data_IF_753855759475
#
_entry.id   IF_753855759475
#
_cell.length_a   1.000
_cell.length_b   1.000
_cell.length_c   1.000
_cell.angle_alpha   90.00
_cell.angle_beta   90.00
_cell.angle_gamma   90.00
#
_symmetry.space_group_name_H-M   'P 1'
#
loop_
_entity.id
_entity.type
_entity.pdbx_description
1 polymer ?
#
# COMPACT_ATOMS: atom_id res chain seq x y z
N UNK A 1 -2.76 -3.24 -17.46
CA UNK A 1 -2.64 -1.68 -16.66
C UNK A 1 -3.58 -1.02 -16.21
N UNK A 2 -3.21 0.35 -16.36
CA UNK A 2 -4.20 1.44 -15.79
C UNK A 2 -4.81 1.67 -16.76
N UNK A 3 -5.03 1.19 -17.97
CA UNK A 3 -5.89 1.39 -19.35
C UNK A 3 -7.41 0.30 -18.71
N UNK A 4 -6.89 -0.83 -18.13
CA UNK A 4 -7.77 -1.59 -18.03
C UNK A 4 -9.18 -1.56 -16.72
N UNK A 5 -8.91 -0.45 -15.71
CA UNK A 5 -9.81 -0.19 -15.21
C UNK A 5 -10.37 1.19 -15.34
N UNK A 6 -10.67 1.27 -16.72
CA UNK A 6 -11.72 1.70 -17.12
C UNK A 6 -13.55 1.19 -17.04
N UNK A 7 -13.95 1.59 -16.87
CA UNK A 7 -15.41 1.20 -16.97
C UNK A 7 -15.39 -0.01 -15.72
N UNK A 8 -14.39 -0.15 -15.07
CA UNK A 8 -14.64 -0.82 -13.62
C UNK A 8 -15.09 -0.10 -12.54
N UNK A 9 -15.18 -0.79 -11.33
CA UNK A 9 -16.05 -0.55 -10.18
C UNK A 9 -14.62 -0.52 -9.60
N UNK A 10 -13.75 0.84 -8.90
CA UNK A 10 -12.57 0.88 -8.54
C UNK A 10 -12.90 1.74 -7.06
N UNK A 11 -12.43 1.41 -6.02
CA UNK A 11 -12.59 2.25 -4.78
C UNK A 11 -10.86 2.57 -4.33
N UNK A 12 -11.38 3.73 -3.61
CA UNK A 12 -10.05 4.22 -2.84
C UNK A 12 -10.49 5.11 -1.86
N UNK A 13 -9.29 5.70 -1.48
CA UNK A 13 -9.61 6.83 -0.06
C UNK A 13 -9.53 7.80 -0.56
N UNK A 14 -10.83 8.49 0.52
CA UNK A 14 -10.75 10.01 -0.51
C UNK A 14 -9.99 10.96 0.65
N UNK A 15 -9.60 11.82 -0.20
CA UNK A 15 -8.74 13.33 -0.23
C UNK A 15 -6.76 12.38 0.02
N UNK A 16 -6.95 10.66 -0.63
CA UNK A 16 -5.69 10.24 -0.74
C UNK A 16 -4.68 11.26 -2.04
N UNK A 17 -3.47 10.52 -1.59
CA UNK A 17 -2.94 10.76 -2.80
C UNK A 17 -3.22 9.33 -4.33
N UNK A 18 -3.70 9.09 -3.94
CA UNK A 18 -4.23 7.68 -5.16
C UNK A 18 -5.22 8.49 -5.02
N UNK A 19 -6.11 8.83 -4.55
CA UNK A 19 -7.56 9.39 -5.34
C UNK A 19 -7.10 10.85 -6.30
N UNK A 20 -6.27 11.86 -5.92
CA UNK A 20 -5.59 12.54 -6.73
C UNK A 20 -4.95 12.00 -8.44
N UNK A 21 -4.55 11.02 -8.04
CA UNK A 21 -3.79 10.11 -9.42
C UNK A 21 -5.33 9.84 -9.90
N UNK A 22 -6.27 9.43 -9.53
CA UNK A 22 -7.28 9.23 -10.38
C UNK A 22 -7.92 10.03 -11.39
N UNK A 23 -8.05 11.34 -10.25
CA UNK A 23 -8.93 12.36 -10.12
C UNK A 23 -8.07 12.83 -12.00
N UNK A 24 -7.00 13.09 -11.78
CA UNK A 24 -5.75 13.21 -12.79
C UNK A 24 -5.85 12.65 -14.21
N UNK A 25 -6.29 11.30 -14.01
CA UNK A 25 -6.54 10.16 -15.34
C UNK A 25 -7.80 10.18 -15.53
N UNK A 26 -8.92 11.01 -15.19
CA UNK A 26 -10.55 10.81 -14.95
C UNK A 26 -11.03 9.73 -15.02
N UNK A 27 -10.54 9.21 -13.66
CA UNK A 27 -10.87 7.86 -14.12
C UNK A 27 -11.69 7.70 -13.02
N UNK A 28 -12.94 7.05 -12.55
CA UNK A 28 -14.08 7.55 -11.72
C UNK A 28 -13.91 6.10 -11.02
N UNK A 29 -14.52 6.42 -9.41
CA UNK A 29 -13.74 5.56 -8.90
C UNK A 29 -14.85 5.93 -7.11
N UNK A 30 -15.25 4.98 -6.63
CA UNK A 30 -15.69 5.27 -4.99
C UNK A 30 -14.59 5.61 -4.03
N UNK A 31 -15.18 6.45 -3.69
CA UNK A 31 -14.56 7.07 -2.45
C UNK A 31 -14.86 6.61 -1.00
N UNK A 32 -13.87 6.85 -0.67
CA UNK A 32 -14.48 5.37 0.98
C UNK A 32 -13.66 6.51 2.06
N UNK A 33 -14.37 7.06 3.24
CA UNK A 33 -13.58 8.05 4.05
C UNK A 33 -12.34 7.24 5.39
N UNK A 34 -12.20 5.89 5.19
CA UNK A 34 -11.01 4.63 6.06
C UNK A 34 -10.55 3.64 4.65
N UNK A 35 -9.84 3.15 4.82
CA UNK A 35 -8.94 2.07 4.26
C UNK A 35 -10.22 0.75 4.44
N UNK A 36 -10.43 0.67 6.17
CA UNK A 36 -11.13 -0.45 6.71
C UNK A 36 -12.36 -0.63 5.53
N UNK A 37 -13.15 0.41 5.51
CA UNK A 37 -14.45 0.21 5.07
C UNK A 37 -14.51 0.16 3.18
N UNK A 38 -13.27 0.83 2.40
CA UNK A 38 -12.84 0.26 1.45
C UNK A 38 -12.47 -1.25 1.30
N UNK A 39 -12.05 -2.29 2.02
CA UNK A 39 -11.27 -3.40 2.02
C UNK A 39 -12.76 -4.41 2.19
N UNK A 40 -13.50 -3.73 3.04
CA UNK A 40 -14.75 -4.16 3.44
C UNK A 40 -15.89 -4.29 2.65
N UNK A 41 -16.30 -3.90 1.82
CA UNK A 41 -16.83 -3.44 0.20
C UNK A 41 -15.87 -4.23 -0.78
N UNK A 42 -14.70 -4.36 -0.97
CA UNK A 42 -13.94 -4.90 -1.94
C UNK A 42 -14.32 -6.37 -1.69
N UNK A 43 -13.88 -6.97 -0.11
CA UNK A 43 -14.37 -8.62 -0.09
C UNK A 43 -15.72 -9.42 -0.23
N UNK A 44 -16.54 -8.05 -0.02
CA UNK A 44 -17.64 -8.55 -0.54
C UNK A 44 -18.90 -8.55 -2.00
N UNK A 45 -17.39 -8.10 -3.10
CA UNK A 45 -17.31 -8.01 -4.27
C UNK A 45 -18.14 -6.71 -4.94
N UNK A 46 -18.36 -6.03 -4.03
CA UNK A 46 -18.71 -4.46 -4.55
C UNK A 46 -17.69 -3.69 -5.49
N UNK A 47 -16.55 -3.76 -5.12
CA UNK A 47 -15.25 -3.33 -6.28
C UNK A 47 -15.14 -4.42 -7.28
N UNK A 48 -14.45 -4.38 -7.99
CA UNK A 48 -13.87 -4.74 -9.21
C UNK A 48 -12.25 -4.81 -8.57
N UNK A 49 -11.74 -4.04 -8.11
CA UNK A 49 -10.04 -2.96 -7.97
C UNK A 49 -10.14 -2.18 -6.90
N UNK A 50 -8.72 -1.97 -6.60
CA UNK A 50 -8.45 -1.13 -5.12
C UNK A 50 -7.25 -0.34 -5.70
N UNK A 51 -7.31 0.99 -5.63
CA UNK A 51 -5.68 1.30 -6.02
C UNK A 51 -5.49 2.71 -4.48
N UNK A 52 -4.80 2.13 -3.61
CA UNK A 52 -4.12 3.03 -3.06
C UNK A 52 -2.83 2.62 -2.55
N UNK A 53 -2.31 2.87 -1.25
CA UNK A 53 -0.99 2.31 -0.96
C UNK A 53 -0.58 1.35 -0.79
N UNK A 54 0.74 1.24 -1.81
CA UNK A 54 0.95 -0.52 -1.63
C UNK A 54 1.07 -1.15 -0.56
N UNK A 55 1.98 -0.70 0.40
CA UNK A 55 2.02 -1.55 1.69
C UNK A 55 0.94 -2.27 2.42
N UNK A 56 -0.23 -1.40 2.30
CA UNK A 56 -1.23 -1.27 2.86
C UNK A 56 -2.12 -2.38 2.03
N UNK A 57 -2.06 -2.71 0.80
CA UNK A 57 -2.89 -2.98 -0.10
C UNK A 57 -2.05 -4.91 -0.33
N UNK A 58 -0.82 -4.61 -0.05
CA UNK A 58 -0.32 -6.12 0.03
C UNK A 58 -0.10 -6.99 1.47
N UNK A 59 0.17 -5.86 2.34
CA UNK A 59 -0.68 -6.50 3.88
C UNK A 59 -2.03 -7.04 3.63
N UNK A 60 -3.03 -6.53 2.96
CA UNK A 60 -4.03 -7.06 2.97
C UNK A 60 -4.33 -8.45 1.85
N UNK A 61 -3.36 -8.03 0.58
CA UNK A 61 -3.27 -9.32 0.03
C UNK A 61 -2.49 -10.35 0.80
N UNK A 62 -1.87 -10.21 1.23
CA UNK A 62 -1.33 -11.50 2.01
C UNK A 62 -1.37 -12.28 3.42
N UNK A 63 -2.58 -11.17 3.93
CA UNK A 63 -3.32 -11.65 5.27
C UNK A 63 -4.53 -11.43 5.46
N UNK A 64 -5.29 -11.24 4.42
CA UNK A 64 -6.78 -11.18 4.84
C UNK A 64 -7.45 -11.49 3.49
N UNK A 65 -6.91 -11.54 2.13
CA UNK A 65 -7.33 -11.58 0.94
C UNK A 65 -7.51 -13.17 0.56
N UNK A 66 -7.31 -14.02 1.18
CA UNK A 66 -7.54 -15.41 1.43
C UNK A 66 -7.15 -16.20 -0.19
N UNK A 67 -6.08 -15.72 -0.92
CA UNK A 67 -5.37 -16.13 -1.31
C UNK A 67 -6.38 -15.65 -3.03
N UNK A 68 -7.35 -14.90 -2.67
CA UNK A 68 -8.04 -14.33 -3.45
C UNK A 68 -7.76 -13.45 -4.32
N UNK A 69 -7.09 -12.32 -3.68
CA UNK A 69 -6.29 -11.69 -4.14
C UNK A 69 -5.08 -11.13 -4.50
N UNK A 70 -4.48 -10.31 -5.37
CA UNK A 70 -3.41 -9.99 -5.75
C UNK A 70 -2.77 -8.38 -6.03
N UNK A 71 -2.00 -8.10 -5.60
CA UNK A 71 -1.34 -6.41 -6.82
C UNK A 71 -1.03 -6.95 -7.67
N UNK A 72 -1.31 -6.04 -8.37
CA UNK A 72 -1.46 -5.91 -10.30
C UNK A 72 -0.85 -4.97 -10.85
N UNK A 73 0.26 -5.12 -11.58
CA UNK A 73 1.01 -4.21 -12.66
C UNK A 73 1.86 -3.04 -10.98
N UNK A 74 2.97 -2.47 -11.66
CA UNK A 74 4.05 -2.02 -11.16
C UNK A 74 3.19 -1.00 -10.14
N UNK A 75 4.14 -0.39 -9.33
CA UNK A 75 3.77 0.06 -7.75
C UNK A 75 4.73 1.74 -8.89
N UNK A 76 3.19 2.31 -8.77
CA UNK A 76 3.29 3.99 -9.75
C UNK A 76 3.04 5.23 -8.84
N UNK A 77 3.18 4.91 -7.72
CA UNK A 77 3.04 6.44 -6.80
C UNK A 77 3.82 5.48 -5.39
N UNK A 78 5.18 5.98 -5.43
CA UNK A 78 5.56 5.41 -3.99
C UNK A 78 5.83 6.59 -2.95
N UNK A 79 5.70 6.01 -1.52
CA UNK A 79 5.71 6.78 -0.36
C UNK A 79 6.29 6.35 0.45
N UNK A 80 7.59 6.80 0.97
CA UNK A 80 8.02 6.34 2.04
C UNK A 80 7.77 6.14 3.54
N UNK A 81 8.04 5.29 4.18
CA UNK A 81 7.63 5.72 5.63
C UNK A 81 8.83 6.00 6.26
N UNK A 82 8.95 6.69 7.31
CA UNK A 82 9.83 6.79 7.84
C UNK A 82 9.95 6.86 9.62
N UNK A 83 11.11 7.09 10.30
CA UNK A 83 10.58 7.11 11.75
C UNK A 83 11.00 8.59 12.26
N UNK A 84 9.95 9.43 13.40
CA UNK A 84 10.20 10.57 13.21
C UNK A 84 10.69 10.45 15.10
N UNK A 85 11.62 11.42 15.34
CA UNK A 85 11.72 11.22 16.41
C UNK A 85 12.17 13.03 16.61
N UNK A 86 11.79 13.03 18.42
CA UNK A 86 11.96 14.81 18.65
C UNK A 86 13.28 15.35 17.95
N UNK A 87 13.77 16.52 17.87
CA UNK A 87 14.61 17.29 17.69
C UNK A 87 16.16 16.96 18.86
N UNK A 88 17.14 16.61 18.37
CA UNK A 88 18.07 16.19 19.66
C UNK A 88 18.34 14.99 20.08
N UNK A 89 17.09 13.96 19.68
CA UNK A 89 17.45 12.83 19.92
C UNK A 89 18.36 12.29 19.88
N UNK A 90 18.81 11.02 20.85
CA UNK A 90 20.07 10.77 20.93
C UNK A 90 19.57 9.02 20.16
N UNK A 91 18.35 8.54 19.93
CA UNK A 91 18.26 7.71 19.55
C UNK A 91 18.46 8.02 17.88
N UNK A 92 18.28 8.67 17.29
CA UNK A 92 18.63 8.47 15.56
C UNK A 92 19.61 7.76 15.38
N UNK A 93 20.76 7.84 15.25
CA UNK A 93 21.60 7.24 15.12
C UNK A 93 22.15 5.43 15.07
N UNK A 94 21.24 5.39 16.49
CA UNK A 94 21.03 3.62 17.08
C UNK A 94 19.93 3.43 15.71
N UNK A 95 18.92 4.26 15.58
CA UNK A 95 18.29 3.39 14.72
C UNK A 95 18.43 3.18 13.42
N UNK A 96 19.28 4.32 12.78
CA UNK A 96 19.58 4.24 11.12
C UNK A 96 20.97 3.56 11.34
N UNK A 97 21.67 3.03 12.33
CA UNK A 97 22.72 2.11 12.37
C UNK A 97 21.75 0.76 12.31
N UNK A 98 20.44 0.43 13.55
CA UNK A 98 19.37 -1.00 13.24
C UNK A 98 19.32 -1.21 11.83
N UNK A 99 18.59 -0.12 11.04
CA UNK A 99 18.35 -0.23 9.73
C UNK A 99 18.95 -1.01 8.94
N UNK A 100 20.05 0.01 8.51
CA UNK A 100 21.34 -0.38 7.79
C UNK A 100 22.33 -1.59 8.24
N UNK A 101 22.20 -2.24 9.58
CA UNK A 101 22.33 -3.52 9.62
C UNK A 101 21.25 -4.67 9.39
N UNK A 102 20.43 -4.43 9.38
CA UNK A 102 18.82 -5.42 8.59
C UNK A 102 19.05 -5.50 7.15
N UNK A 103 19.48 -4.37 6.43
CA UNK A 103 19.72 -4.42 5.29
C UNK A 103 20.55 -5.15 4.81
N UNK A 104 21.92 -5.16 5.52
CA UNK A 104 22.97 -5.93 5.29
C UNK A 104 23.43 -7.19 5.37
N UNK A 105 22.41 -7.36 7.01
CA UNK A 105 22.28 -8.97 6.90
C UNK A 105 20.80 -9.91 6.39
N UNK A 106 19.92 -8.69 5.57
CA UNK A 106 18.61 -9.94 5.30
C UNK A 106 17.60 -9.55 5.59
N UNK A 107 17.59 -9.22 7.14
CA UNK A 107 16.33 -9.47 8.24
C UNK A 107 15.27 -8.35 7.83
N UNK A 108 15.77 -7.34 7.20
CA UNK A 108 14.55 -6.37 6.90
C UNK A 108 14.19 -6.99 5.63
N UNK A 109 14.49 -7.77 4.63
CA UNK A 109 13.47 -8.22 3.65
C UNK A 109 12.74 -9.62 4.09
N UNK A 110 13.47 -10.49 5.26
CA UNK A 110 12.68 -11.42 5.78
C UNK A 110 10.83 -10.63 6.76
N UNK A 111 11.17 -9.99 7.14
CA UNK A 111 10.21 -8.99 7.85
C UNK A 111 9.49 -8.24 6.96
N UNK A 112 9.99 -7.61 5.84
CA UNK A 112 9.49 -7.25 4.95
C UNK A 112 8.00 -8.00 4.31
N UNK A 113 8.74 -9.52 3.75
CA UNK A 113 7.98 -10.63 2.62
C UNK A 113 6.99 -11.27 4.04
N UNK A 114 7.02 -10.92 4.87
CA UNK A 114 6.32 -12.09 6.07
C UNK A 114 4.94 -10.97 6.48
N UNK A 115 4.98 -10.08 6.35
CA UNK A 115 3.95 -9.17 6.45
C UNK A 115 3.48 -8.48 5.45
N UNK A 116 4.07 -8.08 4.00
CA UNK A 116 3.56 -7.69 2.43
C UNK A 116 3.93 -8.50 1.31
N UNK A 117 4.38 -9.65 1.80
CA UNK A 117 4.90 -10.24 0.80
C UNK A 117 5.45 -9.75 -0.35
N UNK A 118 5.53 -10.64 -1.36
CA UNK A 118 6.85 -10.45 -2.59
C UNK A 118 6.13 -9.53 -3.83
N UNK A 119 5.03 -9.10 -3.44
CA UNK A 119 4.51 -8.86 -4.49
C UNK A 119 4.48 -7.16 -5.31
N UNK A 120 5.36 -6.14 -4.04
CA UNK A 120 5.62 -4.88 -4.58
C UNK A 120 7.33 -4.70 -4.21
N UNK A 121 8.12 -5.99 -4.61
CA UNK A 121 9.40 -6.07 -4.25
C UNK A 121 10.35 -5.39 -5.84
#
# INVERSE_FOLDING_TARGET
GLNDLYGKRVGTVERSTAADFLDRRELRYEGYGDPATMLTEFAEGELDALVYDAPILAYYANNEGDGTTRLAGPIFLRESYGIALPSGSDLAEEINQALLNMREDGSYDVIYRNWFGDADR
#
